data_IF_992699280840
#
_entry.id   IF_992699280840
#
_cell.length_a   1.000
_cell.length_b   1.000
_cell.length_c   1.000
_cell.angle_alpha   90.00
_cell.angle_beta   90.00
_cell.angle_gamma   90.00
#
_symmetry.space_group_name_H-M   'P 1'
#
loop_
_entity.id
_entity.type
_entity.pdbx_description
1 polymer ?
#
# COMPACT_ATOMS: atom_id res chain seq x y z
N UNK A 1 -21.69 -19.50 -19.17
CA UNK A 1 -21.34 -17.98 -19.29
C UNK A 1 -21.39 -17.84 -17.87
N UNK A 2 -20.87 -18.67 -16.29
CA UNK A 2 -20.82 -18.36 -15.06
C UNK A 2 -19.22 -18.32 -15.11
N UNK A 3 -18.78 -19.33 -15.95
CA UNK A 3 -17.38 -19.40 -15.60
C UNK A 3 -16.16 -18.45 -15.68
N UNK A 4 -16.11 -17.40 -16.34
CA UNK A 4 -15.27 -16.74 -16.72
C UNK A 4 -15.13 -15.67 -15.49
N UNK A 5 -16.08 -15.57 -14.76
CA UNK A 5 -16.10 -14.79 -13.16
C UNK A 5 -15.06 -15.54 -12.24
N UNK A 6 -15.74 -16.81 -12.22
CA UNK A 6 -14.60 -17.69 -11.12
C UNK A 6 -13.61 -17.99 -11.82
N UNK A 7 -12.68 -18.35 -12.93
CA UNK A 7 -12.23 -18.71 -13.35
C UNK A 7 -11.14 -17.18 -13.18
N UNK A 8 -11.46 -16.10 -13.64
CA UNK A 8 -10.91 -14.71 -12.85
C UNK A 8 -10.36 -14.61 -11.92
N UNK A 9 -11.61 -14.48 -10.47
CA UNK A 9 -11.13 -14.49 -9.88
C UNK A 9 -9.76 -15.74 -8.69
N UNK A 10 -10.00 -16.78 -8.95
CA UNK A 10 -8.99 -17.67 -9.35
C UNK A 10 -7.32 -17.43 -9.09
N UNK A 11 -7.34 -16.76 -10.58
CA UNK A 11 -6.42 -16.19 -10.82
C UNK A 11 -6.19 -15.04 -10.64
N UNK A 12 -6.61 -14.29 -9.77
CA UNK A 12 -6.41 -13.01 -9.31
C UNK A 12 -5.92 -12.98 -7.17
N UNK A 13 -6.34 -13.98 -7.12
CA UNK A 13 -6.02 -14.73 -5.60
C UNK A 13 -5.07 -15.51 -5.83
N UNK A 14 -4.93 -16.71 -6.82
CA UNK A 14 -3.36 -17.21 -6.79
C UNK A 14 -2.39 -16.56 -6.78
N UNK A 15 -2.35 -15.73 -7.73
CA UNK A 15 -1.26 -14.88 -7.73
C UNK A 15 -1.06 -13.49 -6.98
N UNK A 16 -1.83 -13.47 -5.36
CA UNK A 16 -1.50 -12.93 -4.29
C UNK A 16 -0.66 -13.73 -3.49
N UNK A 17 -1.34 -15.13 -3.41
CA UNK A 17 -0.78 -16.57 -2.69
C UNK A 17 0.69 -16.41 -3.53
N UNK A 18 0.86 -16.89 -4.62
CA UNK A 18 1.96 -17.04 -5.49
C UNK A 18 3.28 -16.16 -4.85
N UNK A 19 2.87 -14.41 -4.11
CA UNK A 19 3.82 -13.57 -4.04
C UNK A 19 3.79 -13.08 -2.63
N UNK A 20 3.54 -14.20 -1.78
CA UNK A 20 3.33 -14.03 -0.27
C UNK A 20 4.11 -14.85 0.37
N UNK A 21 3.83 -15.05 1.94
CA UNK A 21 4.18 -16.33 2.43
C UNK A 21 4.41 -17.70 2.06
N UNK A 22 2.73 -17.94 1.36
CA UNK A 22 2.17 -19.41 0.03
C UNK A 22 3.74 -19.16 -0.20
N UNK A 23 4.53 -18.78 -1.13
CA UNK A 23 5.28 -18.96 -2.20
C UNK A 23 6.31 -20.10 -1.75
N UNK A 24 6.42 -21.46 -2.94
CA UNK A 24 6.75 -22.49 -2.77
C UNK A 24 5.45 -23.79 -2.32
N UNK A 25 4.58 -23.31 -1.75
CA UNK A 25 3.53 -24.55 -1.70
C UNK A 25 2.19 -24.74 -2.30
N UNK A 26 2.81 -24.55 -3.72
CA UNK A 26 1.75 -24.57 -4.88
C UNK A 26 0.14 -24.59 -4.82
N UNK A 27 0.15 -26.58 -4.37
CA UNK A 27 -0.99 -27.63 -3.89
C UNK A 27 -1.58 -26.74 -2.67
N UNK A 28 -1.21 -26.13 -2.35
CA UNK A 28 -2.17 -24.85 -1.02
C UNK A 28 -2.42 -24.11 -1.78
N UNK A 29 -1.52 -23.44 -2.56
CA UNK A 29 -1.55 -21.98 -3.06
C UNK A 29 -3.15 -21.85 -3.90
N UNK A 30 -3.10 -23.37 -4.73
CA UNK A 30 -4.09 -23.56 -5.92
C UNK A 30 -5.57 -23.76 -5.21
N UNK A 31 -5.75 -24.44 -4.35
CA UNK A 31 -6.53 -25.36 -3.35
C UNK A 31 -7.11 -23.97 -2.50
N UNK A 32 -6.61 -22.92 -1.79
CA UNK A 32 -6.96 -21.46 -1.20
C UNK A 32 -7.67 -20.66 -2.31
N UNK A 33 -6.75 -20.60 -3.32
CA UNK A 33 -7.46 -19.70 -4.54
C UNK A 33 -8.77 -20.38 -5.26
N UNK A 34 -8.79 -21.53 -5.20
CA UNK A 34 -10.65 -22.24 -5.41
C UNK A 34 -11.02 -21.88 -4.93
N UNK A 35 -11.06 -22.59 -3.30
CA UNK A 35 -11.89 -22.95 -2.39
C UNK A 35 -12.56 -21.13 -1.81
N UNK A 36 -11.41 -20.19 -2.03
CA UNK A 36 -11.85 -18.83 -1.97
C UNK A 36 -12.71 -17.73 -2.98
N UNK A 37 -12.23 -18.22 -3.87
CA UNK A 37 -13.22 -17.48 -5.48
C UNK A 37 -14.61 -18.45 -5.28
N UNK A 38 -14.85 -19.69 -4.95
CA UNK A 38 -15.52 -20.40 -4.91
C UNK A 38 -16.89 -19.36 -3.44
N UNK A 39 -16.06 -19.56 -2.42
CA UNK A 39 -16.76 -18.58 -1.48
C UNK A 39 -17.29 -17.21 -1.71
N UNK A 40 -16.13 -16.61 -2.82
CA UNK A 40 -16.76 -15.13 -2.91
C UNK A 40 -18.05 -15.11 -3.57
N UNK A 41 -18.16 -16.29 -5.02
CA UNK A 41 -19.09 -15.90 -6.07
C UNK A 41 -20.40 -16.75 -5.35
N UNK A 42 -20.25 -17.37 -4.19
CA UNK A 42 -21.77 -17.57 -2.96
C UNK A 42 -22.02 -16.55 -2.13
N UNK A 43 -21.20 -15.74 -2.13
CA UNK A 43 -21.79 -15.09 -1.06
C UNK A 43 -21.04 -14.83 0.25
N UNK A 44 -20.45 -16.23 0.70
CA UNK A 44 -19.92 -16.10 1.90
C UNK A 44 -18.92 -15.64 2.66
N UNK A 45 -18.15 -15.21 1.37
CA UNK A 45 -17.21 -14.29 1.80
C UNK A 45 -17.12 -12.97 0.99
N UNK A 46 -17.83 -12.04 2.08
CA UNK A 46 -17.92 -10.16 1.18
C UNK A 46 -16.95 -9.72 2.04
N UNK A 47 -16.13 -9.80 2.95
CA UNK A 47 -14.96 -8.92 4.17
C UNK A 47 -13.69 -9.07 4.00
N UNK A 48 -12.40 -8.46 4.00
CA UNK A 48 -11.13 -9.37 4.25
C UNK A 48 -11.03 -9.70 5.39
N UNK A 49 -11.61 -9.57 6.74
CA UNK A 49 -11.87 -10.45 7.70
C UNK A 49 -12.27 -11.77 7.08
N UNK A 50 -13.33 -11.97 6.83
CA UNK A 50 -13.90 -13.08 6.05
C UNK A 50 -12.81 -13.90 4.63
N UNK A 51 -12.21 -13.19 4.29
CA UNK A 51 -10.93 -14.32 3.14
C UNK A 51 -9.39 -14.13 4.63
N UNK A 52 -9.27 -13.26 5.53
CA UNK A 52 -8.49 -13.83 6.37
C UNK A 52 -9.22 -15.14 7.41
N UNK A 53 -10.19 -14.95 7.50
CA UNK A 53 -10.72 -16.30 8.30
C UNK A 53 -10.53 -17.71 7.28
N UNK A 54 -11.15 -17.12 6.23
CA UNK A 54 -10.90 -18.32 5.40
C UNK A 54 -9.47 -18.82 4.99
N UNK A 55 -8.63 -17.84 4.69
CA UNK A 55 -6.75 -18.59 4.61
C UNK A 55 -6.57 -19.25 6.19
N UNK A 56 -7.09 -18.45 7.10
CA UNK A 56 -6.71 -19.51 8.59
C UNK A 56 -7.21 -20.84 8.46
N UNK A 57 -8.75 -20.73 8.27
CA UNK A 57 -9.03 -22.44 8.53
C UNK A 57 -8.39 -23.51 7.15
N UNK A 58 -8.35 -23.02 6.17
CA UNK A 58 -8.36 -23.69 5.19
C UNK A 58 -6.57 -24.20 4.81
N UNK A 59 -5.79 -23.30 5.55
CA UNK A 59 -4.03 -23.05 5.56
C UNK A 59 -3.76 -24.48 6.52
N UNK A 60 -2.74 -25.36 5.97
CA UNK A 60 -2.22 -26.23 6.76
C UNK A 60 -1.51 -25.01 8.15
N UNK A 61 -1.71 -25.98 9.20
CA UNK A 61 -1.58 -25.34 10.81
C UNK A 61 0.25 -25.05 10.94
N UNK A 62 1.11 -25.57 10.31
CA UNK A 62 2.40 -25.80 9.63
C UNK A 62 2.69 -24.59 8.85
N UNK A 63 2.20 -24.09 7.94
CA UNK A 63 2.36 -22.86 7.06
C UNK A 63 1.42 -21.83 7.69
N UNK A 64 0.69 -21.69 8.67
CA UNK A 64 0.04 -20.33 9.61
C UNK A 64 1.02 -19.95 10.21
N UNK A 65 1.48 -21.14 10.85
CA UNK A 65 2.53 -20.93 12.04
C UNK A 65 3.84 -20.44 11.69
N UNK A 66 4.42 -20.79 10.56
CA UNK A 66 5.87 -19.89 9.91
C UNK A 66 5.30 -18.75 9.56
N UNK A 67 3.83 -18.30 8.97
CA UNK A 67 3.51 -17.33 8.07
C UNK A 67 3.56 -16.26 9.26
N UNK A 68 2.80 -16.54 10.52
CA UNK A 68 2.32 -15.14 11.61
C UNK A 68 1.00 -14.38 11.12
N UNK A 69 0.49 -14.24 12.49
CA UNK A 69 -0.95 -13.46 12.18
C UNK A 69 -0.72 -11.99 11.34
N UNK A 70 0.29 -11.36 11.56
CA UNK A 70 0.36 -10.36 10.84
C UNK A 70 0.40 -9.84 9.29
N UNK A 71 1.25 -11.44 8.38
CA UNK A 71 1.23 -11.53 7.11
C UNK A 71 0.08 -12.20 6.47
N UNK A 72 -1.00 -12.81 7.42
CA UNK A 72 -1.86 -12.98 7.33
C UNK A 72 -2.84 -12.43 6.53
N UNK A 73 -3.09 -11.50 7.46
CA UNK A 73 -3.97 -9.96 7.45
C UNK A 73 -3.77 -9.29 6.41
N UNK A 74 -2.14 -9.01 5.81
CA UNK A 74 -1.95 -8.29 4.72
C UNK A 74 -2.26 -9.29 3.34
N UNK A 75 -2.39 -10.72 3.11
CA UNK A 75 -2.18 -11.15 1.63
C UNK A 75 -3.97 -11.10 1.77
N UNK A 76 -4.63 -11.23 3.28
CA UNK A 76 -6.42 -10.86 2.81
C UNK A 76 -6.88 -9.84 2.27
N UNK A 77 -5.88 -8.65 3.00
CA UNK A 77 -6.21 -7.40 1.87
C UNK A 77 -5.50 -6.87 0.62
N UNK A 78 -4.44 -7.60 0.67
CA UNK A 78 -4.11 -7.77 -1.02
C UNK A 78 -5.35 -8.43 -2.22
N UNK A 79 -5.58 -9.43 -1.56
CA UNK A 79 -7.16 -10.31 -2.05
C UNK A 79 -7.99 -9.33 -1.77
N UNK A 80 -8.66 -8.75 -0.67
CA UNK A 80 -9.68 -8.08 -1.30
C UNK A 80 -9.61 -6.57 -2.01
N UNK A 81 -8.85 -6.04 -2.22
CA UNK A 81 -8.31 -4.83 -3.00
C UNK A 81 -8.66 -5.71 -4.18
N UNK A 82 -7.83 -7.00 -4.77
CA UNK A 82 -8.31 -7.11 -6.01
C UNK A 82 -9.27 -7.65 -6.80
N UNK A 83 -10.13 -7.95 -5.58
CA UNK A 83 -11.98 -8.73 -5.50
C UNK A 83 -12.38 -7.57 -5.80
N UNK A 84 -12.21 -6.44 -5.19
CA UNK A 84 -13.18 -4.99 -4.91
C UNK A 84 -13.88 -5.21 -3.76
N UNK A 85 -13.70 -6.26 -3.22
CA UNK A 85 -14.28 -6.54 -1.29
C UNK A 85 -14.01 -5.77 -0.24
N UNK A 86 -14.81 -5.06 0.18
CA UNK A 86 -14.70 -4.64 1.11
C UNK A 86 -14.34 -4.56 2.33
N UNK A 87 -13.89 -3.86 3.27
CA UNK A 87 -12.95 -3.48 4.44
C UNK A 87 -14.27 -3.49 5.19
N UNK A 88 -14.69 -4.44 6.51
CA UNK A 88 -15.82 -3.74 7.38
C UNK A 88 -15.15 -2.39 7.79
N UNK A 89 -15.92 -1.25 8.34
CA UNK A 89 -15.84 0.04 8.34
C UNK A 89 -15.20 0.68 9.65
N UNK A 90 -14.30 -0.61 10.20
CA UNK A 90 -13.98 -0.71 11.53
C UNK A 90 -12.29 -0.99 11.87
N UNK A 91 -11.82 -1.35 10.78
CA UNK A 91 -10.27 -1.08 10.80
C UNK A 91 -9.32 -0.73 9.38
N UNK A 92 -9.54 0.69 9.57
CA UNK A 92 -8.99 1.76 8.89
C UNK A 92 -7.68 2.18 9.52
N UNK A 93 -7.05 1.21 10.26
CA UNK A 93 -5.88 1.45 10.85
C UNK A 93 -5.04 0.48 11.19
N UNK A 94 -4.72 0.17 9.46
CA UNK A 94 -3.11 -0.51 9.42
C UNK A 94 -3.53 -1.40 7.71
N UNK A 95 -2.19 -0.70 6.80
CA UNK A 95 -1.49 -1.38 6.29
C UNK A 95 -1.17 -0.53 5.12
N UNK A 96 0.10 -0.31 4.67
CA UNK A 96 0.48 0.52 3.57
C UNK A 96 0.63 2.54 4.20
N UNK A 97 1.41 2.16 5.58
CA UNK A 97 1.78 4.12 5.27
C UNK A 97 2.88 3.71 4.06
N UNK A 98 2.41 5.22 3.71
CA UNK A 98 2.75 6.08 3.28
C UNK A 98 2.66 7.59 3.42
N UNK A 99 1.30 7.66 3.47
CA UNK A 99 0.59 9.00 3.75
C UNK A 99 -1.26 8.77 3.35
N UNK A 100 -1.50 9.54 4.56
CA UNK A 100 -2.41 9.96 5.36
C UNK A 100 -3.11 11.23 4.37
N UNK A 101 -4.74 10.37 3.65
CA UNK A 101 -5.08 11.53 2.41
C UNK A 101 -5.53 12.12 3.14
N UNK A 102 -4.91 13.60 2.56
CA UNK A 102 -5.21 15.17 3.03
C UNK A 102 -6.09 15.86 2.24
N UNK A 103 -6.61 15.74 1.52
CA UNK A 103 -7.84 15.83 0.70
C UNK A 103 -7.30 16.10 -0.58
N UNK A 104 -7.97 17.57 -1.38
CA UNK A 104 -7.68 18.23 -2.56
C UNK A 104 -7.24 19.67 -1.94
N UNK A 105 -5.62 19.70 -2.83
CA UNK A 105 -5.05 20.84 -2.58
C UNK A 105 -3.43 21.33 -2.89
N UNK A 106 -2.72 21.99 -3.13
CA UNK A 106 -1.04 22.27 -3.97
C UNK A 106 -0.45 21.46 -3.03
N UNK A 107 0.44 20.52 -4.34
CA UNK A 107 1.35 19.79 -3.63
C UNK A 107 2.69 20.55 -3.72
N UNK A 108 3.38 20.41 -2.68
CA UNK A 108 3.99 21.18 -1.78
C UNK A 108 5.49 21.05 -2.11
N UNK A 109 5.54 19.82 -3.61
CA UNK A 109 6.96 19.82 -4.49
C UNK A 109 6.43 20.31 -5.89
N UNK A 110 5.19 19.47 -6.72
CA UNK A 110 4.95 20.03 -8.08
C UNK A 110 3.97 20.98 -7.75
N UNK A 111 3.48 22.08 -6.94
CA UNK A 111 2.93 22.86 -7.18
C UNK A 111 1.38 22.43 -7.71
N UNK A 112 1.45 21.15 -8.32
CA UNK A 112 -0.16 21.23 -8.50
C UNK A 112 -1.18 21.06 -7.81
N UNK A 113 -2.51 21.40 -7.95
CA UNK A 113 -3.56 20.75 -7.23
C UNK A 113 -4.16 19.64 -7.67
N UNK A 114 -3.67 19.02 -6.54
CA UNK A 114 -3.86 17.11 -6.85
C UNK A 114 -4.48 16.71 -5.31
N UNK A 115 -4.79 15.55 -5.06
CA UNK A 115 -5.06 14.70 -3.67
C UNK A 115 -3.97 14.90 -2.89
N UNK A 116 -3.93 14.98 -1.82
CA UNK A 116 -2.70 15.28 -1.42
C UNK A 116 -2.38 13.97 -0.16
N UNK A 117 -1.33 13.56 -0.10
CA UNK A 117 -1.10 12.24 1.15
C UNK A 117 0.20 13.35 2.03
N UNK A 118 0.13 12.94 3.56
CA UNK A 118 1.25 13.30 4.24
C UNK A 118 2.28 12.56 4.72
N UNK A 119 3.43 13.35 3.79
CA UNK A 119 4.76 12.27 3.95
C UNK A 119 6.16 13.04 4.68
N UNK A 120 6.08 11.79 5.77
CA UNK A 120 6.55 11.79 6.72
C UNK A 120 8.61 12.28 6.17
N UNK A 121 8.42 13.70 6.77
CA UNK A 121 9.85 13.69 6.23
C UNK A 121 11.34 12.78 6.97
N UNK A 122 11.45 12.36 8.56
CA UNK A 122 11.67 11.57 9.34
C UNK A 122 10.97 10.56 8.80
N UNK A 123 11.17 9.23 7.99
CA UNK A 123 10.50 8.16 7.61
C UNK A 123 10.31 7.52 9.49
N UNK A 124 9.33 6.68 9.35
CA UNK A 124 8.25 6.38 10.72
C UNK A 124 9.74 5.01 11.30
N UNK A 125 9.77 4.03 10.28
CA UNK A 125 10.69 3.36 10.82
C UNK A 125 11.95 3.91 10.95
N UNK A 126 12.42 4.82 10.65
CA UNK A 126 13.67 5.43 11.35
C UNK A 126 13.54 6.16 12.78
N UNK A 127 12.62 6.65 13.03
CA UNK A 127 12.24 7.26 14.19
C UNK A 127 13.00 6.45 15.87
N UNK A 128 12.79 5.21 15.93
CA UNK A 128 13.62 4.68 16.95
C UNK A 128 15.49 4.96 17.20
N UNK A 129 15.80 5.07 15.60
CA UNK A 129 17.04 5.90 15.72
C UNK A 129 17.48 7.31 15.72
N UNK A 130 16.49 7.27 14.89
CA UNK A 130 16.70 9.48 15.35
C UNK A 130 16.34 9.53 16.87
N UNK A 131 15.15 9.21 17.68
CA UNK A 131 15.13 9.47 19.16
C UNK A 131 16.38 8.92 20.06
N UNK A 132 16.90 8.33 19.68
CA UNK A 132 18.30 7.58 20.29
C UNK A 132 19.46 8.92 20.19
N UNK A 133 19.05 9.68 19.21
CA UNK A 133 20.18 10.69 19.04
C UNK A 133 19.12 12.22 19.07
N UNK A 134 18.43 12.08 19.96
CA UNK A 134 18.28 13.43 20.79
C UNK A 134 17.09 13.97 20.29
N UNK A 135 16.50 13.66 18.78
CA UNK A 135 15.23 14.17 18.11
C UNK A 135 14.38 14.25 19.18
N UNK A 136 12.97 15.06 19.10
CA UNK A 136 11.75 15.44 19.81
C UNK A 136 10.81 14.10 19.02
N UNK A 137 10.00 14.00 19.48
CA UNK A 137 8.42 13.44 18.94
C UNK A 137 7.69 14.54 17.63
N UNK A 138 8.11 15.66 18.61
CA UNK A 138 7.54 16.66 17.39
C UNK A 138 8.33 16.80 16.00
N UNK A 139 10.01 16.93 16.50
CA UNK A 139 10.59 16.78 15.27
C UNK A 139 10.46 15.47 14.37
N UNK A 140 10.31 14.05 14.94
CA UNK A 140 9.98 13.20 14.61
C UNK A 140 8.72 12.80 13.17
N UNK A 141 7.88 13.39 13.65
CA UNK A 141 6.64 13.59 13.10
C UNK A 141 6.12 14.91 12.35
N UNK A 142 7.67 16.00 11.84
CA UNK A 142 7.18 16.52 10.67
C UNK A 142 6.64 15.66 9.74
N UNK A 143 5.86 16.28 8.55
CA UNK A 143 5.68 16.11 7.54
C UNK A 143 5.05 17.00 6.37
N UNK A 144 5.33 16.83 5.26
CA UNK A 144 5.04 18.08 4.00
C UNK A 144 3.86 16.92 3.38
N UNK A 145 3.25 17.91 2.56
CA UNK A 145 1.62 17.86 1.79
C UNK A 145 1.92 17.73 0.33
N UNK A 146 2.30 16.18 -0.22
CA UNK A 146 2.30 16.43 -1.33
C UNK A 146 1.80 15.01 -2.02
N UNK A 147 1.46 15.64 -3.85
CA UNK A 147 0.67 14.01 -4.28
C UNK A 147 1.08 12.78 -4.60
N UNK A 148 0.36 11.86 -4.57
CA UNK A 148 1.29 10.66 -4.65
C UNK A 148 1.68 10.18 -5.52
N UNK A 149 2.32 10.87 -7.05
CA UNK A 149 2.93 11.05 -7.62
C UNK A 149 4.44 11.30 -7.21
N UNK A 150 4.54 12.71 -6.77
CA UNK A 150 6.08 13.29 -6.39
C UNK A 150 6.35 12.13 -4.78
N UNK A 151 5.29 11.60 -4.22
CA UNK A 151 5.57 10.80 -3.11
C UNK A 151 6.17 9.60 -3.67
N UNK A 152 5.35 8.70 -4.68
CA UNK A 152 5.91 8.14 -5.06
C UNK A 152 7.17 7.95 -5.98
N UNK A 153 7.72 8.97 -6.65
CA UNK A 153 9.08 9.53 -6.87
C UNK A 153 10.09 9.28 -5.99
N UNK A 154 9.53 10.21 -4.61
CA UNK A 154 10.86 10.55 -3.45
C UNK A 154 10.96 8.95 -3.02
N UNK A 155 10.20 7.86 -2.72
CA UNK A 155 10.54 6.55 -2.54
C UNK A 155 11.12 5.38 -3.13
N UNK A 156 11.03 6.01 -5.22
CA UNK A 156 11.71 5.38 -5.79
C UNK A 156 13.18 5.69 -6.33
N UNK A 157 13.16 7.10 -5.64
CA UNK A 157 14.76 7.60 -5.80
C UNK A 157 15.40 7.09 -4.39
N UNK A 158 14.65 7.14 -3.17
CA UNK A 158 15.65 6.80 -1.98
C UNK A 158 14.93 6.04 -0.58
N UNK A 159 15.80 5.47 -0.07
CA UNK A 159 15.64 4.19 0.69
C UNK A 159 15.27 5.17 2.28
N UNK A 160 14.25 4.78 2.89
CA UNK A 160 13.97 5.47 4.01
C UNK A 160 15.40 6.00 5.55
N UNK A 161 16.42 5.44 5.05
CA UNK A 161 17.73 5.77 5.92
C UNK A 161 18.05 7.08 5.11
N UNK A 162 17.87 6.92 3.87
CA UNK A 162 19.05 7.96 3.22
C UNK A 162 18.47 9.08 3.16
N UNK A 163 16.67 8.85 3.37
CA UNK A 163 15.82 9.94 3.45
C UNK A 163 15.54 10.82 4.69
N UNK A 164 15.53 9.94 6.03
CA UNK A 164 15.96 10.63 7.08
C UNK A 164 17.26 11.23 7.39
N UNK A 165 18.28 10.55 6.86
CA UNK A 165 19.44 11.26 6.92
C UNK A 165 19.92 12.25 6.20
N UNK A 166 19.54 12.66 4.98
CA UNK A 166 19.95 13.31 4.03
C UNK A 166 18.88 14.59 3.17
N UNK A 167 17.49 14.10 3.26
CA UNK A 167 16.38 14.68 2.65
C UNK A 167 15.07 14.86 3.36
N UNK A 168 15.28 15.30 4.46
CA UNK A 168 14.65 15.24 5.84
C UNK A 168 13.85 16.80 6.11
N UNK A 169 13.64 17.21 5.19
CA UNK A 169 12.92 18.81 4.89
C UNK A 169 12.35 19.11 3.15
N UNK A 170 11.55 19.54 2.88
CA UNK A 170 11.32 19.82 1.94
C UNK A 170 12.49 20.58 0.72
N UNK A 171 13.06 21.58 1.63
CA UNK A 171 14.40 22.15 0.86
C UNK A 171 15.16 21.37 0.18
N UNK A 172 15.81 20.16 1.24
CA UNK A 172 16.50 19.51 0.77
C UNK A 172 16.05 18.47 -0.54
N UNK A 173 14.97 18.02 -0.08
CA UNK A 173 14.47 16.92 -1.41
C UNK A 173 14.18 18.07 -2.67
N UNK A 174 14.13 19.49 -2.98
CA UNK A 174 14.38 19.92 -4.04
C UNK A 174 15.00 20.43 -4.26
N UNK A 175 16.77 20.40 -3.25
CA UNK A 175 17.69 20.36 -3.27
C UNK A 175 18.32 19.37 -4.52
N UNK A 176 17.66 18.11 -4.62
CA UNK A 176 18.15 17.12 -5.21
C UNK A 176 17.95 17.11 -5.98
N UNK A 177 18.76 16.52 -7.22
CA UNK A 177 19.07 16.85 -8.86
C UNK A 177 17.62 15.62 -9.52
N UNK A 178 17.69 14.54 -8.81
CA UNK A 178 16.67 13.84 -9.02
C UNK A 178 15.33 14.11 -8.83
N UNK A 179 15.52 14.44 -7.33
CA UNK A 179 13.71 14.44 -7.20
C UNK A 179 13.52 16.23 -8.35
N UNK A 180 14.35 16.90 -7.96
CA UNK A 180 14.11 18.27 -9.12
C UNK A 180 13.35 17.89 -10.34
N UNK A 181 14.46 17.03 -11.01
CA UNK A 181 14.12 16.76 -12.25
C UNK A 181 12.36 16.16 -12.64
N UNK A 182 12.27 15.10 -11.32
CA UNK A 182 11.32 14.56 -11.51
C UNK A 182 9.89 15.72 -11.12
N UNK A 183 10.38 16.75 -10.31
CA UNK A 183 8.99 17.47 -9.94
C UNK A 183 9.19 18.68 -10.87
N UNK A 184 9.71 19.29 -11.42
CA UNK A 184 10.10 20.14 -12.80
C UNK A 184 9.20 19.16 -13.84
N UNK A 185 9.23 18.24 -14.15
CA UNK A 185 8.68 17.63 -15.52
C UNK A 185 6.90 17.28 -14.87
N UNK A 186 7.01 16.67 -13.89
CA UNK A 186 5.63 16.67 -12.96
C UNK A 186 4.66 17.85 -12.78
N UNK A 187 5.32 19.03 -12.35
CA UNK A 187 4.79 20.55 -12.57
C UNK A 187 4.03 20.92 -13.72
N UNK A 188 4.44 19.95 -15.20
CA UNK A 188 3.93 20.58 -16.31
C UNK A 188 2.89 19.26 -16.54
N UNK A 189 2.49 18.82 -16.34
CA UNK A 189 1.80 17.47 -16.40
C UNK A 189 0.30 17.52 -15.68
N UNK A 190 -0.67 17.91 -16.75
CA UNK A 190 -1.57 17.54 -16.36
C UNK A 190 -2.72 17.14 -15.44
N UNK A 191 -3.28 17.82 -14.18
CA UNK A 191 -3.59 16.88 -13.33
C UNK A 191 -4.92 15.88 -13.88
N UNK A 192 -4.62 14.34 -14.18
CA UNK A 192 -5.80 13.57 -14.47
C UNK A 192 -6.90 13.62 -12.68
N UNK A 193 -8.08 14.01 -13.39
CA UNK A 193 -9.31 14.40 -12.50
C UNK A 193 -9.49 12.92 -11.52
N UNK A 194 -9.50 13.13 -10.51
CA UNK A 194 -10.69 13.24 -9.14
C UNK A 194 -11.48 11.52 -9.20
N UNK A 195 -11.29 10.81 -9.85
CA UNK A 195 -12.00 9.26 -9.29
C UNK A 195 -11.10 8.26 -9.12
N UNK A 196 -9.91 8.66 -9.26
CA UNK A 196 -8.69 7.23 -8.45
C UNK A 196 -7.98 8.02 -7.09
N UNK A 197 -8.67 9.17 -6.33
CA UNK A 197 -7.96 9.60 -5.23
C UNK A 197 -8.32 8.77 -3.97
N UNK A 198 -9.42 8.15 -4.11
CA UNK A 198 -9.73 7.25 -3.20
C UNK A 198 -9.86 5.74 -2.88
N UNK A 199 -9.12 5.02 -4.20
CA UNK A 199 -8.61 4.06 -4.34
C UNK A 199 -7.05 3.52 -3.59
N UNK A 200 -6.73 3.10 -2.76
CA UNK A 200 -4.94 3.39 -2.19
C UNK A 200 -4.61 2.40 -2.85
N UNK A 201 -4.85 1.45 -4.00
CA UNK A 201 -4.33 0.42 -5.05
C UNK A 201 -4.26 1.32 -6.21
N UNK A 202 -4.41 2.69 -6.48
CA UNK A 202 -4.97 3.07 -7.81
C UNK A 202 -2.99 3.48 -8.62
N UNK A 203 -2.38 2.11 -9.13
CA UNK A 203 -1.25 2.30 -10.11
C UNK A 203 -1.56 2.99 -11.09
N UNK A 204 -0.58 4.20 -11.11
CA UNK A 204 -0.15 5.06 -11.84
C UNK A 204 -0.09 4.42 -13.14
N UNK A 205 -0.70 4.25 -14.06
CA UNK A 205 0.10 3.30 -15.80
C UNK A 205 0.76 4.21 -15.94
N UNK A 206 1.82 2.73 -15.96
CA UNK A 206 3.45 3.43 -17.00
C UNK A 206 3.42 4.41 -18.02
#
# INVERSE_FOLDING_TARGET
LADDGLEGMHRQIQRVLTTSAFAGHEAVVDMLATSLADAVVNDEVATTEGIEAHLKEYSPEEIVAEIGEEDLADIALRIGNRLDISVREEVLERTYDDGEALGQGDCELCEREMPLTAHHLIPRETHRKYRKKGMTQEELNLTTKICRPCHSAIHRTYDNQTLGAHFNTVEKLLGDEAILKFVKWAAKQRPTNTDMAMNGTAKYRR
#
